data_IF_943145156615
#
_entry.id   IF_943145156615
#
_cell.length_a   1.000
_cell.length_b   1.000
_cell.length_c   1.000
_cell.angle_alpha   90.00
_cell.angle_beta   90.00
_cell.angle_gamma   90.00
#
_symmetry.space_group_name_H-M   'P 1'
#
loop_
_entity.id
_entity.type
_entity.pdbx_description
1 polymer ?
#
# COMPACT_ATOMS: atom_id res chain seq x y z
N UNK A 1 30.85 22.33 5.53
CA UNK A 1 30.98 22.10 6.89
C UNK A 1 30.98 20.79 6.98
N UNK A 2 32.35 19.96 6.72
CA UNK A 2 32.27 18.64 7.38
C UNK A 2 31.84 18.46 8.48
N UNK A 3 31.11 17.50 8.90
CA UNK A 3 31.50 17.28 10.23
C UNK A 3 32.31 15.88 10.75
N UNK A 4 33.59 16.07 10.86
CA UNK A 4 34.57 14.92 11.33
C UNK A 4 34.18 14.00 11.65
N UNK A 5 33.53 13.37 12.85
CA UNK A 5 33.24 12.38 13.59
C UNK A 5 32.00 11.62 12.79
N UNK A 6 31.39 12.43 11.64
CA UNK A 6 30.17 11.58 11.02
C UNK A 6 30.91 10.87 9.48
N UNK A 7 31.54 11.51 9.17
CA UNK A 7 32.77 11.47 7.97
C UNK A 7 33.65 10.00 8.37
N UNK A 8 33.95 10.09 9.52
CA UNK A 8 34.85 8.74 10.13
C UNK A 8 34.14 7.46 10.28
N UNK A 9 32.73 7.49 10.40
CA UNK A 9 31.81 6.75 10.48
C UNK A 9 31.24 6.36 8.89
N UNK A 10 30.55 7.52 8.15
CA UNK A 10 29.72 7.22 6.96
C UNK A 10 31.00 7.06 5.77
N UNK A 11 31.91 7.09 6.14
CA UNK A 11 32.98 7.94 4.83
C UNK A 11 32.46 8.73 3.35
N UNK A 12 31.89 9.21 3.54
CA UNK A 12 31.06 10.43 2.21
C UNK A 12 32.03 10.69 1.78
N UNK A 13 33.02 11.52 2.28
CA UNK A 13 34.16 12.18 1.79
C UNK A 13 34.74 11.04 0.86
N UNK A 14 35.16 9.92 1.13
CA UNK A 14 35.85 8.83 0.67
C UNK A 14 35.51 8.51 -0.58
N UNK A 15 33.84 8.82 -0.79
CA UNK A 15 32.63 7.80 -1.36
C UNK A 15 32.04 9.56 -2.57
N UNK A 16 33.02 10.79 -2.44
CA UNK A 16 32.94 11.03 -3.12
C UNK A 16 31.52 12.07 -2.74
N UNK A 17 31.16 12.35 -2.06
CA UNK A 17 30.14 13.26 -1.64
C UNK A 17 30.47 14.20 -0.27
N UNK A 18 29.01 14.47 0.32
CA UNK A 18 29.54 16.07 1.38
C UNK A 18 28.33 16.24 2.26
N UNK A 19 28.39 16.46 3.52
CA UNK A 19 27.55 16.36 4.32
C UNK A 19 25.94 17.27 3.77
N UNK A 20 26.15 18.13 3.06
CA UNK A 20 25.40 18.91 2.22
C UNK A 20 24.43 18.17 1.35
N UNK A 21 24.94 17.17 0.54
CA UNK A 21 24.73 16.14 -0.63
C UNK A 21 23.89 15.04 0.10
N UNK A 22 24.37 14.78 1.33
CA UNK A 22 23.91 13.55 1.90
C UNK A 22 22.44 14.51 2.37
N UNK A 23 22.20 15.20 3.24
CA UNK A 23 21.10 15.75 3.61
C UNK A 23 20.27 15.73 1.98
N UNK A 24 20.29 16.64 1.18
CA UNK A 24 19.41 16.79 0.13
C UNK A 24 19.47 15.32 -0.43
N UNK A 25 20.49 14.31 -0.81
CA UNK A 25 19.82 13.03 -0.87
C UNK A 25 19.14 12.06 -0.26
N UNK A 26 19.20 12.52 1.47
CA UNK A 26 18.00 12.07 2.05
C UNK A 26 16.57 12.20 2.10
N UNK A 27 16.83 13.92 1.57
CA UNK A 27 14.75 14.37 1.78
C UNK A 27 14.79 14.09 0.33
N UNK A 28 15.49 13.87 -0.76
CA UNK A 28 14.84 13.22 -2.07
C UNK A 28 14.41 11.80 -1.87
N UNK A 29 14.94 11.37 -1.27
CA UNK A 29 14.72 9.98 -0.98
C UNK A 29 13.72 9.48 -0.03
N UNK A 30 13.62 10.41 0.87
CA UNK A 30 12.24 10.71 1.71
C UNK A 30 11.02 10.81 1.10
N UNK A 31 11.34 11.92 -0.16
CA UNK A 31 10.02 12.71 -0.62
C UNK A 31 9.56 11.81 -2.14
N UNK A 32 10.37 10.80 -2.49
CA UNK A 32 10.37 9.83 -3.45
C UNK A 32 9.51 8.43 -2.33
N UNK A 33 9.67 8.19 -1.46
CA UNK A 33 8.76 7.57 -0.95
C UNK A 33 7.72 7.78 0.38
N UNK A 34 7.43 8.92 0.54
CA UNK A 34 6.71 9.39 1.32
C UNK A 34 5.28 9.26 0.34
N UNK A 35 4.95 8.46 -0.56
CA UNK A 35 3.57 8.30 -1.03
C UNK A 35 3.23 6.97 -0.22
N UNK A 36 3.86 6.04 0.44
CA UNK A 36 4.01 4.65 0.99
C UNK A 36 2.71 5.00 2.35
N UNK A 37 3.03 6.49 3.38
CA UNK A 37 2.50 6.90 4.00
C UNK A 37 0.92 7.07 3.98
N UNK A 38 0.46 7.12 2.68
CA UNK A 38 -0.58 7.48 2.52
C UNK A 38 -1.26 6.15 1.97
N UNK A 39 -0.59 4.99 0.75
CA UNK A 39 -0.48 3.98 0.31
C UNK A 39 -1.08 2.94 0.96
N UNK A 40 -0.03 2.81 2.07
CA UNK A 40 0.04 1.39 2.67
C UNK A 40 -1.05 1.71 4.11
N UNK A 41 -1.39 2.32 4.90
CA UNK A 41 -2.14 2.91 5.40
C UNK A 41 -3.66 2.70 4.77
N UNK A 42 -4.14 3.36 3.46
CA UNK A 42 -5.18 3.12 2.54
C UNK A 42 -5.61 1.93 2.65
N UNK A 43 -4.27 0.70 2.03
CA UNK A 43 -4.54 -0.90 1.54
C UNK A 43 -5.18 -1.30 3.13
N UNK A 44 -4.31 -1.20 4.29
CA UNK A 44 -4.44 -1.81 5.38
C UNK A 44 -6.27 -1.36 5.83
N UNK A 45 -6.51 -0.18 5.89
CA UNK A 45 -7.96 0.22 6.31
C UNK A 45 -9.04 -0.68 4.99
N UNK A 46 -8.52 -1.54 4.33
CA UNK A 46 -9.45 -2.66 3.75
C UNK A 46 -9.82 -3.67 4.77
N UNK A 47 -8.88 -3.86 5.01
CA UNK A 47 -8.24 -4.92 5.84
C UNK A 47 -8.86 -4.96 7.26
N UNK A 48 -9.62 -3.31 7.72
CA UNK A 48 -10.23 -2.93 8.93
C UNK A 48 -9.40 -2.44 9.89
N UNK A 49 -7.93 -2.20 9.66
CA UNK A 49 -7.05 -1.35 10.59
C UNK A 49 -7.35 -0.33 10.29
N UNK A 50 -7.15 0.39 11.23
CA UNK A 50 -7.51 2.23 11.63
C UNK A 50 -6.63 3.15 10.55
N UNK A 51 -6.54 4.02 9.89
CA UNK A 51 -5.97 4.84 8.91
C UNK A 51 -4.74 5.55 9.51
N UNK A 52 -5.06 5.86 10.80
CA UNK A 52 -4.00 6.72 11.85
C UNK A 52 -3.43 5.71 12.24
N UNK A 53 -3.85 4.42 12.89
CA UNK A 53 -3.27 3.55 13.44
C UNK A 53 -1.97 3.17 12.31
N UNK A 54 -2.61 2.59 11.76
CA UNK A 54 -1.33 2.12 10.27
C UNK A 54 -0.40 2.94 9.65
N UNK A 55 -0.92 4.40 9.61
CA UNK A 55 0.03 5.33 9.26
C UNK A 55 1.35 5.70 10.26
N UNK A 56 0.77 5.91 11.38
CA UNK A 56 1.61 5.97 12.58
C UNK A 56 2.54 4.71 12.39
N UNK A 57 2.31 3.33 12.72
CA UNK A 57 2.78 2.20 12.24
C UNK A 57 3.74 1.97 10.92
N UNK A 58 3.28 1.96 10.10
CA UNK A 58 3.70 2.72 8.87
C UNK A 58 5.38 3.49 8.74
N UNK A 59 5.14 4.71 9.37
CA UNK A 59 5.93 5.97 9.32
C UNK A 59 7.39 4.96 10.43
N UNK A 60 6.55 4.85 11.70
CA UNK A 60 7.43 4.45 13.01
C UNK A 60 8.80 3.14 12.38
N UNK A 61 8.02 2.02 11.79
CA UNK A 61 8.47 0.34 11.56
C UNK A 61 9.31 1.09 10.27
N UNK A 62 8.95 1.80 8.89
CA UNK A 62 10.48 2.53 8.10
C UNK A 62 11.37 3.49 8.74
N UNK A 63 10.67 4.31 9.88
CA UNK A 63 12.00 4.99 10.46
C UNK A 63 12.86 4.34 11.47
N UNK A 64 12.52 3.27 12.17
CA UNK A 64 13.57 2.47 12.57
C UNK A 64 14.01 1.26 11.55
N UNK A 65 13.64 0.98 10.35
CA UNK A 65 13.99 -0.20 9.72
C UNK A 65 15.30 0.49 9.11
N UNK A 66 15.33 2.38 8.24
CA UNK A 66 15.52 2.89 7.84
C UNK A 66 16.86 3.24 9.14
N UNK A 67 16.90 4.12 10.70
CA UNK A 67 18.00 4.03 11.58
C UNK A 67 18.91 2.62 11.86
N UNK A 68 18.28 1.71 11.57
CA UNK A 68 19.37 -0.23 11.45
C UNK A 68 19.96 -0.04 10.26
N UNK A 69 19.62 0.45 9.15
CA UNK A 69 19.98 0.31 8.21
C UNK A 69 21.45 1.58 8.16
N UNK A 70 20.75 2.71 8.13
CA UNK A 70 22.25 3.87 8.62
C UNK A 70 23.05 3.91 9.84
N UNK A 71 22.51 3.43 10.83
CA UNK A 71 23.24 3.44 12.06
C UNK A 71 24.33 2.10 12.03
N UNK A 72 24.10 1.22 12.24
CA UNK A 72 24.33 -0.20 12.15
C UNK A 72 25.03 -0.91 11.09
N UNK A 73 24.54 -1.21 10.24
CA UNK A 73 24.61 -1.65 8.94
C UNK A 73 25.48 -0.59 7.98
N UNK A 74 25.44 0.57 8.24
CA UNK A 74 26.59 1.58 7.34
C UNK A 74 26.29 1.63 6.04
N UNK A 75 24.64 1.18 5.40
CA UNK A 75 23.99 1.61 4.34
C UNK A 75 23.16 2.09 4.00
N UNK A 76 23.44 3.12 2.47
CA UNK A 76 22.73 4.00 2.42
C UNK A 76 21.17 3.45 1.46
N UNK A 77 20.64 2.24 1.94
CA UNK A 77 19.39 1.42 1.82
C UNK A 77 18.05 2.44 3.00
N UNK A 78 17.17 2.84 2.04
CA UNK A 78 15.73 2.97 2.60
C UNK A 78 15.05 1.90 2.74
N UNK A 79 13.92 1.52 3.52
CA UNK A 79 13.37 0.58 4.30
C UNK A 79 11.67 1.11 4.19
N UNK A 80 10.85 0.59 3.59
CA UNK A 80 9.29 0.67 3.49
C UNK A 80 8.91 -0.68 3.33
N UNK A 81 7.47 -0.21 3.63
CA UNK A 81 6.43 -2.01 3.36
C UNK A 81 6.39 -1.88 1.84
N UNK A 82 6.71 -3.54 1.57
CA UNK A 82 6.75 -3.88 0.15
C UNK A 82 5.02 -4.31 0.03
N UNK A 83 4.96 -3.27 -1.04
CA UNK A 83 3.08 -3.29 -1.64
C UNK A 83 2.80 -4.22 -2.07
N UNK A 84 3.35 -5.62 -2.94
CA UNK A 84 3.11 -6.62 -2.98
C UNK A 84 2.49 -7.60 -1.70
N UNK A 85 3.44 -7.56 -1.23
CA UNK A 85 3.05 -8.07 0.44
C UNK A 85 1.74 -7.75 1.63
N UNK A 86 1.87 -6.38 1.23
CA UNK A 86 0.81 -5.61 1.59
C UNK A 86 -0.42 -5.91 1.01
N UNK A 87 -0.30 -6.21 -0.96
CA UNK A 87 -1.54 -6.58 -1.16
C UNK A 87 -2.13 -7.67 -0.87
N UNK A 88 -1.19 -8.57 -0.69
CA UNK A 88 -1.10 -10.11 -0.33
C UNK A 88 -1.52 -9.95 0.91
N UNK A 89 -1.16 -9.78 2.18
CA UNK A 89 -1.74 -9.36 3.57
C UNK A 89 -3.21 -9.09 3.58
N UNK A 90 -3.71 -8.28 2.78
CA UNK A 90 -5.29 -7.75 2.71
C UNK A 90 -6.07 -8.77 1.87
N UNK A 91 -5.74 -9.01 0.45
CA UNK A 91 -6.70 -9.38 -0.33
C UNK A 91 -6.51 -10.92 -0.20
N UNK A 92 -5.40 -11.57 -0.12
CA UNK A 92 -4.90 -13.47 0.10
C UNK A 92 -5.18 -13.46 1.25
N UNK A 93 -4.77 -13.08 2.00
CA UNK A 93 -5.10 -13.86 3.79
C UNK A 93 -6.64 -12.58 4.64
N UNK A 94 -6.17 -12.04 4.87
CA UNK A 94 -7.34 -11.01 5.43
C UNK A 94 -8.28 -10.98 5.06
N UNK A 95 -8.70 -11.03 3.59
CA UNK A 95 -10.24 -11.31 2.66
C UNK A 95 -10.01 -12.45 2.99
N UNK A 96 -9.10 -13.57 2.10
CA UNK A 96 -9.60 -14.85 2.61
C UNK A 96 -9.68 -15.58 3.69
N UNK A 97 -9.62 -15.30 5.08
CA UNK A 97 -9.74 -15.76 6.36
C UNK A 97 -11.75 -15.21 6.45
N UNK A 98 -11.82 -13.49 6.07
CA UNK A 98 -13.10 -13.19 6.52
C UNK A 98 -14.40 -13.17 5.26
N UNK A 99 -13.81 -13.78 4.36
CA UNK A 99 -15.31 -14.13 3.23
C UNK A 99 -14.81 -15.34 2.34
N UNK A 100 -13.82 -16.13 2.96
CA UNK A 100 -13.12 -17.57 3.02
C UNK A 100 -14.30 -18.30 3.08
N UNK A 101 -14.22 -19.90 3.31
CA UNK A 101 -14.53 -20.69 4.06
C UNK A 101 -14.64 -20.80 5.43
N UNK A 102 -13.78 -19.74 5.82
CA UNK A 102 -13.38 -19.98 7.37
C UNK A 102 -14.70 -19.01 7.95
N UNK A 103 -15.13 -17.46 7.04
CA UNK A 103 -15.74 -16.93 7.52
C UNK A 103 -15.60 -15.98 9.11
N UNK A 104 -14.75 -15.69 9.26
CA UNK A 104 -14.15 -14.88 10.61
C UNK A 104 -14.46 -13.46 10.36
N UNK A 105 -14.60 -13.54 11.03
CA UNK A 105 -15.28 -11.78 11.71
C UNK A 105 -14.23 -10.72 11.39
N UNK A 106 -13.84 -9.80 10.89
CA UNK A 106 -12.92 -9.11 10.84
C UNK A 106 -11.92 -8.24 11.40
N UNK A 107 -12.49 -7.82 12.98
CA UNK A 107 -11.87 -8.10 13.95
C UNK A 107 -10.98 -8.89 14.34
N UNK A 108 -11.29 -10.29 13.95
CA UNK A 108 -10.15 -11.55 14.30
C UNK A 108 -9.32 -11.69 13.06
N UNK A 109 -9.79 -11.81 12.13
CA UNK A 109 -9.15 -12.18 11.13
C UNK A 109 -7.93 -11.19 10.61
N UNK A 110 -7.73 -10.27 10.69
CA UNK A 110 -6.19 -8.89 10.64
C UNK A 110 -5.33 -9.42 11.91
N UNK A 111 -5.57 -9.22 13.34
CA UNK A 111 -4.98 -9.54 14.43
C UNK A 111 -4.14 -10.88 14.01
N UNK A 112 -5.36 -11.71 13.62
CA UNK A 112 -4.33 -13.45 13.63
C UNK A 112 -3.69 -13.95 12.57
N UNK A 113 -3.71 -12.92 11.32
CA UNK A 113 -2.54 -12.29 10.06
C UNK A 113 -1.72 -11.45 10.77
N UNK A 114 -1.65 -10.57 11.21
CA UNK A 114 -0.37 -10.18 12.08
C UNK A 114 0.49 -11.13 13.12
N UNK A 115 -0.76 -11.77 14.11
CA UNK A 115 0.36 -12.53 14.33
C UNK A 115 1.02 -13.80 13.89
N UNK A 116 0.47 -14.35 12.64
CA UNK A 116 1.70 -15.04 11.63
C UNK A 116 2.41 -14.48 11.32
N UNK A 117 2.24 -13.12 10.78
CA UNK A 117 3.33 -12.38 10.32
C UNK A 117 4.45 -12.04 11.16
N UNK A 118 4.08 -12.21 12.34
CA UNK A 118 4.72 -11.71 13.49
C UNK A 118 5.74 -13.05 13.69
N UNK A 119 5.36 -14.40 13.61
CA UNK A 119 5.91 -15.52 13.82
C UNK A 119 6.75 -15.73 12.74
N UNK A 120 6.25 -15.94 11.59
CA UNK A 120 6.92 -15.71 10.31
C UNK A 120 8.17 -14.59 10.14
N UNK A 121 8.20 -13.88 11.18
CA UNK A 121 9.70 -12.28 10.63
C UNK A 121 10.80 -13.12 11.54
N UNK A 122 10.07 -13.83 12.73
CA UNK A 122 11.05 -14.07 13.50
C UNK A 122 11.45 -15.29 12.92
N UNK A 123 11.24 -16.42 12.02
CA UNK A 123 11.14 -17.54 11.91
C UNK A 123 12.17 -17.45 10.35
N UNK A 124 12.25 -16.14 9.57
CA UNK A 124 13.08 -15.60 8.45
C UNK A 124 14.07 -14.76 9.36
N UNK A 125 14.04 -14.27 10.13
CA UNK A 125 15.54 -13.53 10.68
C UNK A 125 16.42 -14.71 11.20
N UNK A 126 16.07 -16.02 12.02
CA UNK A 126 16.55 -17.08 12.09
C UNK A 126 17.57 -18.09 10.97
N UNK A 127 16.20 -17.66 9.64
CA UNK A 127 16.96 -18.24 8.53
C UNK A 127 17.85 -17.56 8.01
N UNK A 128 17.68 -16.02 8.38
CA UNK A 128 18.67 -15.63 7.57
C UNK A 128 20.19 -15.39 7.89
N UNK A 129 20.09 -16.08 9.40
CA UNK A 129 21.24 -16.26 10.27
C UNK A 129 22.54 -16.78 9.62
N UNK A 130 23.92 -16.25 9.35
CA UNK A 130 24.96 -16.66 8.35
C UNK A 130 25.20 -18.30 8.81
N UNK A 131 24.98 -18.55 10.01
CA UNK A 131 25.47 -19.50 10.95
C UNK A 131 24.33 -20.72 10.42
N UNK A 132 22.97 -20.60 10.27
CA UNK A 132 21.83 -21.66 9.54
C UNK A 132 22.27 -21.79 7.66
N UNK A 133 22.65 -20.90 7.55
CA UNK A 133 23.01 -21.29 5.72
C UNK A 133 21.84 -21.75 5.00
N UNK A 134 20.60 -21.54 5.55
CA UNK A 134 19.81 -22.07 4.76
C UNK A 134 19.12 -21.18 3.43
N UNK A 135 19.17 -19.65 4.10
CA UNK A 135 19.07 -18.92 2.77
C UNK A 135 20.22 -19.03 1.40
N UNK A 136 21.10 -19.06 1.55
CA UNK A 136 21.21 -19.82 0.40
C UNK A 136 21.29 -20.90 -0.04
N UNK A 137 20.60 -22.09 0.08
CA UNK A 137 20.37 -23.12 -0.22
C UNK A 137 19.02 -22.96 -0.84
N UNK A 138 18.36 -22.10 -0.19
CA UNK A 138 16.49 -21.81 -0.66
C UNK A 138 17.01 -20.89 -1.77
N UNK A 139 17.61 -19.70 -1.92
CA UNK A 139 18.07 -18.72 -3.21
C UNK A 139 17.96 -19.79 -3.94
N UNK A 140 19.05 -20.20 -3.96
CA UNK A 140 19.83 -21.57 -5.45
C UNK A 140 18.98 -22.86 -5.69
N UNK A 141 17.65 -23.02 -4.87
CA UNK A 141 16.48 -23.93 -4.88
C UNK A 141 15.55 -24.00 -5.77
N UNK A 142 15.58 -22.35 -5.69
CA UNK A 142 14.10 -21.51 -6.65
C UNK A 142 15.10 -21.58 -8.07
N UNK A 143 14.45 -22.13 -9.14
CA UNK A 143 14.77 -22.12 -10.46
C UNK A 143 14.62 -20.50 -11.15
N UNK A 144 15.70 -19.81 -11.97
CA UNK A 144 15.44 -18.37 -12.25
C UNK A 144 14.34 -17.67 -13.04
N UNK A 145 13.22 -18.76 -13.86
CA UNK A 145 12.20 -19.17 -14.46
C UNK A 145 11.03 -18.50 -13.70
N UNK A 146 10.97 -19.24 -12.27
CA UNK A 146 9.87 -19.24 -11.23
C UNK A 146 10.28 -17.59 -10.61
N UNK A 147 11.17 -17.03 -10.40
CA UNK A 147 11.32 -15.89 -9.83
C UNK A 147 11.08 -14.80 -10.57
N UNK A 148 11.12 -14.73 -11.81
CA UNK A 148 10.94 -14.16 -12.87
C UNK A 148 8.87 -14.37 -13.35
N UNK A 149 8.73 -15.30 -12.85
CA UNK A 149 7.38 -15.86 -13.06
C UNK A 149 6.58 -14.91 -11.65
N UNK A 150 7.14 -15.20 -10.29
CA UNK A 150 6.23 -14.66 -8.85
C UNK A 150 6.57 -13.12 -9.54
N UNK A 151 7.57 -12.47 -9.78
CA UNK A 151 7.49 -11.01 -10.20
C UNK A 151 6.53 -10.33 -11.17
N UNK A 152 6.43 -11.10 -12.02
CA UNK A 152 5.67 -10.82 -13.24
C UNK A 152 4.05 -11.13 -12.35
N UNK A 153 3.94 -12.39 -11.67
CA UNK A 153 2.36 -12.12 -11.30
C UNK A 153 2.06 -11.40 -10.28
N UNK A 154 2.74 -10.92 -9.10
CA UNK A 154 2.97 -10.03 -8.17
C UNK A 154 2.50 -8.83 -9.00
N UNK A 155 3.12 -8.49 -10.00
CA UNK A 155 3.32 -7.16 -10.88
C UNK A 155 2.08 -6.98 -11.71
N UNK A 156 1.69 -7.97 -12.12
CA UNK A 156 0.11 -8.22 -12.37
C UNK A 156 -0.99 -8.24 -11.42
N UNK A 157 -1.16 -8.82 -10.83
CA UNK A 157 -2.36 -8.48 -9.73
C UNK A 157 -2.00 -7.30 -8.60
N UNK A 158 -1.16 -6.73 -8.70
CA UNK A 158 -0.97 -5.16 -8.79
C UNK A 158 -1.82 -4.13 -9.16
N UNK A 159 -0.96 -4.44 -10.85
CA UNK A 159 -1.95 -3.42 -12.01
C UNK A 159 -3.35 -3.88 -11.84
N UNK A 160 -4.28 -5.17 -11.69
CA UNK A 160 -5.23 -5.24 -11.95
C UNK A 160 -6.21 -4.56 -10.49
N UNK A 161 -5.94 -4.91 -9.46
CA UNK A 161 -6.37 -3.90 -8.17
C UNK A 161 -5.93 -2.33 -8.35
N UNK A 162 -4.83 -1.85 -8.82
CA UNK A 162 -4.60 -0.51 -9.29
C UNK A 162 -6.04 -0.01 -10.38
N UNK A 163 -6.13 -0.81 -11.55
CA UNK A 163 -7.05 -0.62 -12.49
C UNK A 163 -8.56 -0.99 -11.74
N UNK A 164 -8.83 -1.73 -10.76
CA UNK A 164 -10.27 -1.86 -9.89
C UNK A 164 -10.00 -0.29 -9.02
N UNK A 165 -9.47 0.18 -8.01
CA UNK A 165 -9.65 1.26 -7.51
C UNK A 165 -9.54 2.42 -8.43
N UNK A 166 -8.50 2.35 -9.09
CA UNK A 166 -9.10 3.56 -10.25
C UNK A 166 -10.38 3.96 -10.97
N UNK A 167 -11.68 2.52 -10.50
CA UNK A 167 -12.66 2.10 -11.79
C UNK A 167 -12.65 1.80 -12.77
N UNK A 168 -11.40 1.00 -13.49
CA UNK A 168 -11.24 0.94 -14.54
C UNK A 168 -11.90 -0.77 -15.14
N UNK A 169 -11.44 -0.86 -13.88
CA UNK A 169 -11.95 -2.80 -13.77
C UNK A 169 -13.00 -2.74 -12.81
N UNK A 170 -14.13 -3.64 -13.24
CA UNK A 170 -15.67 -4.14 -12.26
C UNK A 170 -15.27 -5.75 -12.32
N UNK A 171 -15.67 -5.93 -10.88
CA UNK A 171 -16.24 -7.41 -11.27
C UNK A 171 -17.32 -7.72 -12.21
N UNK A 172 -17.86 -8.83 -12.79
CA UNK A 172 -18.66 -9.25 -13.68
C UNK A 172 -19.01 -10.51 -13.75
N UNK A 173 -20.36 -10.96 -12.89
CA UNK A 173 -20.57 -12.83 -12.36
C UNK A 173 -20.15 -13.83 -13.24
N UNK A 174 -20.11 -13.48 -14.86
CA UNK A 174 -19.93 -14.31 -15.25
C UNK A 174 -18.30 -14.61 -15.99
N UNK A 175 -17.51 -13.20 -15.87
CA UNK A 175 -16.32 -13.29 -16.43
C UNK A 175 -14.87 -12.93 -15.10
N UNK A 176 -15.93 -12.28 -14.04
CA UNK A 176 -14.57 -11.66 -12.80
C UNK A 176 -14.14 -10.34 -13.23
N UNK A 177 -13.74 -10.14 -14.43
CA UNK A 177 -13.92 -9.34 -14.74
C UNK A 177 -14.72 -8.20 -16.28
N UNK A 178 -14.80 -6.87 -16.04
CA UNK A 178 -15.29 -6.06 -16.98
C UNK A 178 -14.48 -4.56 -17.21
N UNK A 179 -14.90 -3.92 -18.18
CA UNK A 179 -14.14 -2.49 -17.75
C UNK A 179 -15.33 -2.13 -17.44
N UNK A 180 -15.38 -0.97 -16.30
CA UNK A 180 -16.04 -0.23 -15.81
C UNK A 180 -16.88 0.85 -16.47
N UNK A 181 -18.06 1.38 -16.17
CA UNK A 181 -18.93 2.40 -17.04
C UNK A 181 -17.96 4.10 -17.39
N UNK A 182 -16.46 3.65 -17.50
CA UNK A 182 -15.67 4.94 -17.45
C UNK A 182 -16.17 5.77 -18.94
N UNK A 183 -16.87 5.68 -19.66
CA UNK A 183 -17.30 6.09 -21.10
C UNK A 183 -17.85 7.48 -20.87
N UNK A 184 -18.62 7.87 -19.67
CA UNK A 184 -18.73 8.88 -19.85
C UNK A 184 -18.21 9.82 -18.83
N UNK A 185 -17.25 10.51 -19.21
CA UNK A 185 -15.96 11.07 -18.82
C UNK A 185 -16.48 12.63 -18.02
N UNK A 186 -17.43 13.16 -18.71
CA UNK A 186 -18.43 14.05 -17.48
C UNK A 186 -19.12 13.65 -17.15
N UNK A 187 -20.05 13.25 -15.67
CA UNK A 187 -21.34 12.56 -14.95
C UNK A 187 -21.25 14.08 -14.63
N UNK A 188 -22.80 14.34 -15.12
CA UNK A 188 -23.97 15.65 -14.43
C UNK A 188 -24.87 15.69 -14.37
N UNK A 189 -24.97 15.41 -12.58
CA UNK A 189 -26.03 15.25 -11.88
C UNK A 189 -26.83 16.92 -11.61
N UNK A 190 -28.03 17.01 -11.06
CA UNK A 190 -28.86 18.27 -10.95
C UNK A 190 -28.88 19.13 -12.21
N UNK A 191 -29.91 20.03 -11.97
CA UNK A 191 -30.44 21.45 -12.82
C UNK A 191 -29.17 22.28 -12.63
N UNK A 192 -28.07 22.39 -12.14
CA UNK A 192 -27.37 23.45 -11.60
C UNK A 192 -25.94 23.49 -12.50
N UNK A 193 -25.83 23.04 -13.48
CA UNK A 193 -24.81 23.41 -14.45
C UNK A 193 -23.66 22.55 -14.49
N UNK A 194 -22.84 22.16 -12.68
CA UNK A 194 -21.79 21.80 -12.52
C UNK A 194 -21.64 20.20 -13.23
N UNK A 195 -20.79 20.03 -14.19
CA UNK A 195 -20.62 19.35 -14.70
C UNK A 195 -18.99 18.11 -14.18
N UNK A 196 -19.01 17.51 -13.32
CA UNK A 196 -18.02 16.45 -12.61
C UNK A 196 -17.02 15.51 -13.36
N UNK A 197 -15.80 15.68 -12.98
CA UNK A 197 -15.14 14.64 -13.79
C UNK A 197 -15.36 13.21 -12.97
N UNK A 198 -15.13 11.91 -13.87
CA UNK A 198 -15.39 10.89 -13.20
C UNK A 198 -12.98 10.30 -12.49
N UNK A 199 -13.25 10.05 -11.34
CA UNK A 199 -11.54 9.73 -10.86
C UNK A 199 -11.09 9.13 -11.95
N UNK A 200 -11.60 7.82 -12.67
CA UNK A 200 -11.09 6.64 -13.51
C UNK A 200 -10.12 7.51 -14.54
N UNK A 201 -10.37 9.14 -14.69
CA UNK A 201 -9.64 9.85 -16.26
C UNK A 201 -8.99 10.42 -15.43
N UNK A 202 -8.85 11.14 -14.25
CA UNK A 202 -7.81 11.42 -13.46
C UNK A 202 -6.70 10.67 -13.37
N UNK A 203 -7.25 9.53 -12.66
CA UNK A 203 -5.79 8.93 -12.40
C UNK A 203 -5.45 8.29 -13.69
N UNK A 204 -6.03 7.92 -14.82
CA UNK A 204 -5.44 7.20 -15.65
C UNK A 204 -4.39 8.55 -16.39
N UNK A 205 -4.94 9.78 -16.46
CA UNK A 205 -4.38 10.86 -16.79
C UNK A 205 -3.08 10.57 -16.15
N UNK A 206 -2.59 10.88 -14.84
CA UNK A 206 -1.79 10.89 -14.13
C UNK A 206 -1.09 9.66 -14.22
N UNK A 207 -1.73 8.84 -14.23
CA UNK A 207 -0.65 7.53 -14.21
C UNK A 207 0.17 7.75 -15.60
N UNK A 208 -0.12 7.81 -16.88
CA UNK A 208 0.30 8.10 -17.79
C UNK A 208 1.32 9.76 -17.72
N UNK A 209 1.08 10.50 -17.34
CA UNK A 209 2.35 11.39 -16.61
C UNK A 209 2.99 10.74 -16.06
N UNK A 210 2.77 10.07 -14.91
CA UNK A 210 3.89 9.43 -14.19
C UNK A 210 4.94 9.13 -14.81
N UNK A 211 4.14 7.99 -15.80
CA UNK A 211 5.09 7.13 -17.05
C UNK A 211 6.09 7.56 -17.51
N UNK A 212 5.63 9.02 -18.02
CA UNK A 212 6.13 10.27 -18.96
C UNK A 212 7.52 10.81 -18.00
N UNK A 213 6.75 10.89 -16.94
CA UNK A 213 8.10 11.99 -16.16
C UNK A 213 9.04 11.04 -15.75
N UNK A 214 8.79 10.24 -15.20
CA UNK A 214 9.66 8.52 -15.10
C UNK A 214 10.44 8.79 -16.10
N UNK A 215 9.95 8.56 -17.58
CA UNK A 215 10.99 7.90 -18.55
C UNK A 215 11.83 9.17 -18.95
N UNK A 216 11.66 10.21 -18.35
CA UNK A 216 12.02 11.29 -18.62
C UNK A 216 13.01 11.73 -17.20
N UNK A 217 12.88 10.74 -16.40
CA UNK A 217 14.24 10.78 -15.02
C UNK A 217 13.83 11.77 -14.53
N UNK A 218 12.81 12.53 -14.16
CA UNK A 218 12.12 13.74 -13.28
C UNK A 218 12.51 13.55 -11.71
N UNK A 219 12.91 13.61 -11.08
CA UNK A 219 13.13 13.27 -9.72
C UNK A 219 11.77 13.80 -9.05
N UNK A 220 11.13 13.08 -8.33
CA UNK A 220 9.53 13.07 -7.96
C UNK A 220 8.39 13.18 -8.65
N UNK A 221 8.51 12.66 -10.22
CA UNK A 221 7.97 11.96 -10.94
C UNK A 221 6.33 11.63 -10.40
N UNK A 222 6.42 10.82 -9.12
CA UNK A 222 5.52 10.10 -8.85
C UNK A 222 4.43 10.97 -7.66
N UNK A 223 5.43 12.15 -7.09
CA UNK A 223 4.68 13.15 -6.15
C UNK A 223 3.80 14.07 -6.84
N UNK A 224 4.65 14.67 -8.02
CA UNK A 224 4.05 15.19 -9.43
C UNK A 224 2.72 15.13 -9.62
N UNK A 225 2.74 13.63 -10.37
CA UNK A 225 1.79 12.93 -10.40
C UNK A 225 0.56 13.12 -9.55
N UNK A 226 0.98 12.42 -8.10
CA UNK A 226 -0.65 12.35 -7.31
C UNK A 226 -0.82 14.06 -7.23
N UNK A 227 0.27 14.66 -6.44
CA UNK A 227 -0.09 16.44 -6.13
C UNK A 227 -1.09 17.08 -7.50
N UNK A 228 -0.91 16.52 -8.54
CA UNK A 228 -1.97 17.29 -9.80
C UNK A 228 -2.87 16.20 -9.92
N UNK A 229 -3.18 14.88 -9.81
CA UNK A 229 -4.35 14.30 -9.42
C UNK A 229 -5.08 14.86 -8.18
N UNK A 230 -4.68 14.97 -7.42
CA UNK A 230 -5.52 15.55 -6.27
C UNK A 230 -6.03 16.60 -6.82
N UNK A 231 -4.96 17.54 -6.98
CA UNK A 231 -5.45 19.15 -7.03
C UNK A 231 -6.48 19.12 -8.18
N UNK A 232 -6.26 18.46 -9.37
CA UNK A 232 -7.74 18.47 -10.85
C UNK A 232 -8.93 17.74 -9.83
N UNK A 233 -8.99 16.81 -8.77
CA UNK A 233 -10.02 15.84 -8.20
C UNK A 233 -10.80 16.87 -7.52
N UNK A 234 -10.00 17.81 -6.56
CA UNK A 234 -10.43 18.83 -5.47
C UNK A 234 -10.58 19.81 -6.36
N UNK A 235 -10.27 20.08 -7.73
CA UNK A 235 -10.71 21.57 -8.58
C UNK A 235 -12.02 20.97 -9.07
N UNK A 236 -12.20 19.46 -9.58
CA UNK A 236 -13.97 19.45 -10.33
C UNK A 236 -14.97 18.31 -9.45
N UNK A 237 -14.59 18.57 -7.83
CA UNK A 237 -15.01 17.74 -7.02
C UNK A 237 -15.79 16.47 -7.69
N UNK A 238 -14.30 15.61 -8.19
CA UNK A 238 -14.32 14.22 -8.90
C UNK A 238 -15.08 13.58 -8.07
N UNK A 239 -15.93 12.82 -8.64
CA UNK A 239 -16.50 10.97 -8.16
C UNK A 239 -15.75 10.57 -8.33
N UNK A 240 -15.12 9.29 -7.07
CA UNK A 240 -14.39 8.13 -7.64
C UNK A 240 -14.87 6.74 -6.75
N UNK A 241 -15.22 5.78 -7.19
CA UNK A 241 -15.19 4.46 -6.36
C UNK A 241 -14.54 4.19 -5.12
N UNK A 242 -13.56 4.32 -4.88
CA UNK A 242 -12.76 4.35 -3.76
C UNK A 242 -13.10 5.35 -2.86
N UNK A 243 -13.76 6.44 -2.84
CA UNK A 243 -14.18 7.50 -1.78
C UNK A 243 -15.57 6.89 -1.34
N UNK A 244 -16.40 6.01 -1.96
CA UNK A 244 -17.77 5.80 -1.63
C UNK A 244 -16.91 4.29 -0.64
N UNK A 245 -16.21 3.55 -1.07
CA UNK A 245 -15.56 2.31 0.13
C UNK A 245 -14.77 3.35 1.61
N UNK A 246 -13.81 4.07 0.97
CA UNK A 246 -13.46 4.59 2.09
C UNK A 246 -14.47 5.08 2.86
N UNK A 247 -15.62 5.67 2.75
CA UNK A 247 -16.68 6.10 3.71
C UNK A 247 -17.36 5.30 4.34
N UNK A 248 -17.06 4.06 3.88
CA UNK A 248 -17.70 2.54 4.34
C UNK A 248 -19.34 2.65 3.84
N UNK A 249 -19.49 2.95 2.80
CA UNK A 249 -21.01 2.87 2.42
C UNK A 249 -21.45 1.05 1.65
N UNK A 250 -20.82 0.45 2.17
CA UNK A 250 -21.23 -1.10 2.65
C UNK A 250 -21.30 -1.87 0.95
N UNK A 251 -20.31 -1.12 -0.11
CA UNK A 251 -20.46 -2.13 -1.19
C UNK A 251 -18.91 -1.59 -1.39
N UNK A 252 -18.64 -2.97 -2.62
CA UNK A 252 -17.46 -2.44 -3.01
C UNK A 252 -16.96 -1.31 -3.67
N UNK A 253 -17.37 0.05 -3.39
CA UNK A 253 -17.16 0.85 -4.05
C UNK A 253 -18.27 1.85 -4.86
N UNK A 254 -18.99 0.92 -5.21
CA UNK A 254 -19.93 1.22 -6.51
C UNK A 254 -21.04 1.38 -6.14
N UNK A 255 -21.89 2.32 -4.39
CA UNK A 255 -23.20 2.39 -4.53
C UNK A 255 -23.72 3.53 -5.39
N UNK A 256 -22.48 4.33 -6.02
CA UNK A 256 -23.20 5.92 -7.04
C UNK A 256 -22.25 5.04 -8.53
N UNK A 257 -22.33 3.89 -8.81
CA UNK A 257 -22.24 3.37 -10.39
C UNK A 257 -24.07 4.45 -11.08
N UNK A 258 -24.06 4.66 -11.97
CA UNK A 258 -25.81 5.07 -12.94
C UNK A 258 -25.88 3.38 -12.65
N UNK A 259 -27.84 3.82 -12.55
CA UNK A 259 -28.34 2.62 -13.21
C UNK A 259 -28.73 2.42 -14.69
N UNK A 260 -28.38 1.32 -15.42
CA UNK A 260 -28.99 1.63 -16.83
C UNK A 260 -29.75 2.29 -17.64
N UNK A 261 -30.55 3.36 -17.10
CA UNK A 261 -30.97 4.48 -17.69
C UNK A 261 -30.80 5.85 -17.71
N UNK A 262 -29.62 5.86 -16.87
CA UNK A 262 -28.73 7.32 -16.42
C UNK A 262 -29.13 8.05 -15.12
N UNK A 263 -29.67 7.15 -14.20
CA UNK A 263 -29.86 7.65 -12.70
C UNK A 263 -29.19 7.46 -12.04
N UNK A 264 -28.89 8.57 -11.07
CA UNK A 264 -27.82 9.33 -10.68
C UNK A 264 -28.67 10.14 -8.93
N UNK A 265 -28.88 9.71 -7.81
CA UNK A 265 -29.72 9.99 -6.80
C UNK A 265 -29.40 9.56 -5.78
N UNK A 266 -28.27 8.66 -5.51
CA UNK A 266 -28.43 8.36 -3.86
C UNK A 266 -27.40 10.24 -3.53
N UNK A 267 -27.76 10.31 -2.08
CA UNK A 267 -27.57 11.61 -1.43
C UNK A 267 -26.11 11.32 -0.90
N UNK A 268 -25.90 10.27 -0.80
CA UNK A 268 -24.45 9.18 0.28
C UNK A 268 -23.40 9.73 -0.35
N UNK A 269 -23.32 9.37 -1.74
CA UNK A 269 -21.98 9.60 -2.84
C UNK A 269 -20.86 10.65 -2.23
N UNK A 270 -19.37 10.36 -1.96
CA UNK A 270 -18.64 11.37 -1.77
C UNK A 270 -17.92 11.77 -2.86
N UNK A 271 -17.66 12.87 -2.91
CA UNK A 271 -16.96 13.88 -3.62
C UNK A 271 -15.27 14.08 -2.81
N UNK A 272 -14.40 14.55 -3.87
CA UNK A 272 -12.82 15.10 -4.10
C UNK A 272 -13.10 16.12 -3.24
N UNK A 273 -12.65 16.50 -2.01
CA UNK A 273 -12.84 17.77 -1.20
C UNK A 273 -11.27 17.99 -0.57
N UNK A 274 -10.69 19.44 -0.83
CA UNK A 274 -9.87 19.50 -0.32
C UNK A 274 -9.90 19.11 1.36
N UNK A 275 -8.32 19.05 1.92
CA UNK A 275 -8.83 18.75 3.63
C UNK A 275 -8.16 19.96 4.00
N UNK A 276 -8.87 20.43 5.22
CA UNK A 276 -9.34 21.68 5.79
C UNK A 276 -7.87 22.02 6.43
N UNK A 277 -7.21 23.79 6.27
CA UNK A 277 -6.16 24.09 6.99
C UNK A 277 -5.29 23.40 7.99
N UNK A 278 -6.45 23.09 8.97
CA UNK A 278 -6.17 22.55 10.29
C UNK A 278 -5.43 21.15 10.07
N UNK A 279 -5.86 20.20 9.37
CA UNK A 279 -6.09 18.57 9.27
C UNK A 279 -4.29 18.66 8.75
N UNK A 280 -3.86 19.92 7.97
CA UNK A 280 -3.07 19.51 6.63
C UNK A 280 -1.52 19.43 7.88
N UNK A 281 -1.60 19.79 8.75
CA UNK A 281 -0.75 20.16 10.01
C UNK A 281 -1.38 19.00 10.80
N UNK A 282 -2.05 17.79 11.14
CA UNK A 282 -1.97 17.07 12.41
C UNK A 282 -0.64 16.33 13.13
N UNK A 283 -0.84 16.06 14.42
CA UNK A 283 -0.27 14.74 15.03
C UNK A 283 -0.71 13.87 15.19
N UNK A 284 -0.80 12.19 14.37
CA UNK A 284 -1.49 11.46 14.28
C UNK A 284 -1.22 10.83 15.58
N UNK A 285 -2.12 10.73 16.04
CA UNK A 285 -2.20 9.65 17.56
C UNK A 285 -1.15 8.37 17.79
N UNK A 286 -1.06 7.98 19.24
CA UNK A 286 -0.76 6.84 19.13
C UNK A 286 -1.90 5.52 18.71
N UNK A 287 -1.45 4.93 18.12
CA UNK A 287 -2.34 3.85 17.89
C UNK A 287 -3.11 3.33 19.05
N UNK A 288 -4.55 3.32 19.05
CA UNK A 288 -5.22 3.01 20.40
C UNK A 288 -5.88 1.51 20.15
N UNK A 289 -6.24 1.27 19.07
CA UNK A 289 -7.07 0.50 18.72
C UNK A 289 -6.35 -0.79 17.76
N UNK A 290 -5.09 -0.73 17.31
CA UNK A 290 -4.07 -1.71 16.62
C UNK A 290 -2.79 -2.01 17.51
N UNK A 291 -3.06 -1.01 18.96
CA UNK A 291 -1.46 -1.34 19.42
C UNK A 291 -1.41 -2.60 20.31
N UNK A 292 -0.57 -3.40 20.05
CA UNK A 292 -0.20 -4.54 20.26
C UNK A 292 -1.39 -5.78 20.13
N UNK A 293 -2.30 -5.56 18.52
CA UNK A 293 -3.22 -6.54 18.12
C UNK A 293 -2.42 -7.81 17.69
N UNK A 294 -1.65 -7.67 17.52
CA UNK A 294 -0.71 -9.30 16.89
C UNK A 294 -1.04 -10.60 18.56
N UNK A 295 -1.06 -9.79 20.03
CA UNK A 295 -1.14 -10.18 21.15
C UNK A 295 -2.67 -10.59 21.24
N UNK A 296 -3.64 -10.69 20.62
CA UNK A 296 -4.70 -10.81 21.02
C UNK A 296 -4.95 -11.59 19.54
N UNK A 297 -4.30 -11.63 18.16
CA UNK A 297 -4.39 -12.91 17.47
C UNK A 297 -3.51 -14.12 18.08
N UNK A 298 -2.19 -13.73 18.57
CA UNK A 298 -1.99 -14.86 19.68
C UNK A 298 -2.93 -15.81 20.28
N UNK A 299 -3.70 -15.22 21.05
CA UNK A 299 -5.21 -15.42 21.64
C UNK A 299 -5.90 -16.10 20.76
N UNK A 300 -6.13 -16.27 19.52
CA UNK A 300 -7.37 -16.88 18.62
C UNK A 300 -6.64 -17.95 17.75
N UNK A 301 -5.21 -18.05 17.90
CA UNK A 301 -4.56 -19.15 17.39
C UNK A 301 -4.90 -20.16 17.94
N UNK A 302 -5.14 -20.73 19.21
CA UNK A 302 -6.13 -21.81 19.57
C UNK A 302 -6.91 -22.88 19.10
N UNK A 303 -7.42 -21.52 19.01
CA UNK A 303 -8.82 -22.27 18.22
C UNK A 303 -9.04 -22.10 16.56
N UNK A 304 -8.02 -21.32 15.98
CA UNK A 304 -8.00 -21.75 14.69
C UNK A 304 -6.34 -22.24 14.38
N UNK A 305 -5.83 -23.32 14.63
CA UNK A 305 -4.66 -23.75 14.72
C UNK A 305 -4.19 -23.57 13.00
N UNK A 306 -5.15 -25.07 12.31
CA UNK A 306 -5.03 -25.33 11.08
C UNK A 306 -5.14 -23.98 10.24
N UNK A 307 -6.39 -23.15 10.47
CA UNK A 307 -6.15 -21.90 9.71
C UNK A 307 -4.81 -20.83 9.57
N UNK A 308 -4.25 -21.27 11.20
CA UNK A 308 -3.28 -20.04 11.11
C UNK A 308 -2.10 -20.64 10.40
N UNK A 309 -1.65 -22.31 10.77
CA UNK A 309 -0.62 -22.78 9.90
C UNK A 309 -0.74 -22.33 8.61
N UNK A 310 -1.88 -22.88 7.72
CA UNK A 310 -2.20 -22.28 6.59
C UNK A 310 -1.56 -20.95 5.85
N UNK A 311 -1.73 -19.69 6.54
CA UNK A 311 -1.81 -18.59 6.96
C UNK A 311 -0.01 -18.17 7.22
N UNK A 312 0.07 -18.83 7.81
CA UNK A 312 2.31 -18.97 7.86
C UNK A 312 2.55 -19.68 6.94
N UNK A 313 2.08 -21.18 6.08
CA UNK A 313 3.05 -21.48 5.21
C UNK A 313 2.82 -20.72 3.74
N UNK A 314 1.57 -19.64 4.03
CA UNK A 314 1.13 -18.75 2.82
C UNK A 314 2.56 -17.70 2.83
N UNK A 315 2.38 -16.89 4.26
CA UNK A 315 3.55 -15.80 3.70
C UNK A 315 4.78 -16.40 3.71
N UNK A 316 5.19 -17.39 4.79
CA UNK A 316 6.38 -18.09 4.23
C UNK A 316 6.66 -18.69 3.06
N UNK A 317 5.67 -19.48 2.30
CA UNK A 317 6.41 -19.72 0.59
C UNK A 317 6.21 -17.97 -0.12
N UNK A 318 5.62 -17.21 0.36
CA UNK A 318 5.23 -15.44 -0.82
C UNK A 318 6.85 -14.80 -0.55
N UNK A 319 7.32 -15.19 0.91
CA UNK A 319 8.49 -14.38 1.06
C UNK A 319 10.01 -14.70 0.83
N UNK A 320 9.69 -16.46 0.35
CA UNK A 320 10.69 -17.05 -0.12
C UNK A 320 10.84 -17.25 -1.12
N UNK A 321 10.06 -16.15 -2.23
CA UNK A 321 10.06 -16.24 -4.06
C UNK A 321 10.68 -14.28 -3.49
N UNK A 322 9.94 -13.47 -2.56
CA UNK A 322 10.32 -12.09 -3.00
C UNK A 322 11.70 -12.13 -2.24
N UNK A 323 12.69 -12.75 -1.41
CA UNK A 323 13.94 -12.86 -1.15
C UNK A 323 14.87 -12.92 -1.93
N UNK A 324 14.35 -13.63 -3.30
CA UNK A 324 15.38 -14.60 -3.90
C UNK A 324 15.48 -14.52 -5.20
#
# INVERSE_FOLDING_TARGET
MEIEALDDYFGYTEKGSSFENEIRAGVATFLTMAYILVVNPAMLSLAGIPFDDALFATALAAFIGCMVMGLWANLPFALAPGMGLNAFFVFGVVFGLAYGPAQMPMDQAWPLALAAVFIEGIIFLIISLPQVGWRSALINSIPKDLKIATGAGIGTFLAIIGLREMGWVVNHDATLVALGPTGDFFWSTSATGSGHMHGALIAMVALLAIAVMLARGMKGAIIYGVLGASIVGWITSAYDPWLDNAAGLGTDGWVCIPDGNGGYLDPSCVYASAPALGDIFGFVGMPTESMGAFIDGFGSIGDNLDTFIMVMVAFLFVDIFDTA
#
